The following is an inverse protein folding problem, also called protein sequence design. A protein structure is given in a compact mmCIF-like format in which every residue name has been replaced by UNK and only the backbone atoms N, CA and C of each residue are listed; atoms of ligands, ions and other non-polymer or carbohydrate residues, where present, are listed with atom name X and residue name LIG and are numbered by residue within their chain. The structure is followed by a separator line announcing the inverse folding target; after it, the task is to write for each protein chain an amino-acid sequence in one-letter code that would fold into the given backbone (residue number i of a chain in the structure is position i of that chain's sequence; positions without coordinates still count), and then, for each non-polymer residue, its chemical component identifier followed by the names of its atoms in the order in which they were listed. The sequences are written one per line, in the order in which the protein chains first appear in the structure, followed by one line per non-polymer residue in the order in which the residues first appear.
data_IF_208106703522
#
_entry.id   IF_208106703522
#
_cell.length_a   1.000
_cell.length_b   1.000
_cell.length_c   1.000
_cell.angle_alpha   90.00
_cell.angle_beta   90.00
_cell.angle_gamma   90.00
#
_symmetry.space_group_name_H-M   'P 1'
#
loop_
_entity.id
_entity.type
_entity.pdbx_description
1 polymer ?
#
# COMPACT_ATOMS: atom_id res chain seq x y z
N UNK A 1 20.48 18.48 8.26
CA UNK A 1 21.34 17.61 7.43
C UNK A 1 19.95 16.89 7.19
N UNK A 2 20.22 16.92 5.35
CA UNK A 2 18.93 15.82 5.10
C UNK A 2 19.06 14.52 4.90
N UNK A 3 17.91 13.56 5.19
CA UNK A 3 17.95 12.37 5.39
C UNK A 3 17.93 11.47 4.08
N UNK A 4 18.61 11.04 3.21
CA UNK A 4 17.79 10.04 2.39
C UNK A 4 16.91 8.76 2.67
N UNK A 5 15.97 8.42 2.83
CA UNK A 5 15.23 7.40 2.90
C UNK A 5 14.00 7.86 3.77
N UNK A 6 12.80 6.90 3.71
CA UNK A 6 11.77 7.26 4.26
C UNK A 6 11.73 6.82 5.93
N UNK A 7 10.91 7.88 6.78
CA UNK A 7 10.68 8.52 8.16
C UNK A 7 10.29 7.39 8.90
N UNK A 8 9.86 6.44 8.30
CA UNK A 8 8.54 5.13 8.84
C UNK A 8 9.68 4.27 9.78
N UNK A 9 11.22 4.46 9.33
CA UNK A 9 11.67 3.41 10.34
C UNK A 9 12.20 3.63 11.72
N UNK A 10 12.12 5.56 11.50
CA UNK A 10 12.53 5.82 13.03
C UNK A 10 11.80 6.38 13.55
N UNK A 11 10.33 6.07 13.42
CA UNK A 11 9.32 6.19 14.49
C UNK A 11 8.69 4.68 15.13
N UNK A 12 9.59 4.12 14.39
CA UNK A 12 9.07 2.58 15.34
C UNK A 12 10.19 2.08 16.50
N UNK A 13 9.75 1.70 17.20
CA UNK A 13 9.68 1.01 18.62
C UNK A 13 11.09 0.29 18.02
N UNK A 14 12.12 -0.30 19.16
CA UNK A 14 13.06 -1.50 19.04
C UNK A 14 12.69 -2.71 18.38
N UNK A 15 10.98 -2.85 19.58
CA UNK A 15 10.28 -4.53 18.46
C UNK A 15 9.98 -4.42 17.43
N UNK A 16 9.15 -3.82 16.91
CA UNK A 16 8.99 -3.10 15.55
C UNK A 16 9.77 -3.33 14.90
N UNK A 17 11.21 -2.80 14.71
CA UNK A 17 12.05 -2.87 14.19
C UNK A 17 13.12 -4.27 14.26
N UNK A 18 12.73 -5.27 15.22
CA UNK A 18 13.06 -6.35 14.67
C UNK A 18 12.24 -7.19 14.40
N UNK A 19 11.08 -6.99 14.02
CA UNK A 19 9.90 -7.81 13.26
C UNK A 19 10.16 -8.07 12.11
N UNK A 20 10.36 -6.95 11.47
CA UNK A 20 11.02 -6.40 10.12
C UNK A 20 12.18 -7.04 9.42
N UNK A 21 12.82 -7.67 10.47
CA UNK A 21 14.01 -8.61 10.06
C UNK A 21 13.39 -10.00 10.68
N UNK A 22 12.43 -10.28 11.53
CA UNK A 22 12.22 -11.93 11.73
C UNK A 22 12.58 -12.84 10.74
N UNK A 23 13.07 -14.13 11.25
CA UNK A 23 13.39 -14.58 10.72
C UNK A 23 13.39 -16.13 11.65
N UNK A 24 12.33 -17.03 11.50
CA UNK A 24 11.84 -18.35 11.99
C UNK A 24 12.96 -19.31 11.89
N UNK A 25 12.87 -20.65 11.85
CA UNK A 25 13.31 -21.89 11.77
C UNK A 25 13.62 -21.72 9.89
N UNK A 26 14.80 -22.71 9.87
CA UNK A 26 14.94 -22.84 8.19
C UNK A 26 13.58 -23.20 7.34
N UNK A 27 13.78 -23.27 5.81
CA UNK A 27 12.42 -23.71 5.13
C UNK A 27 12.66 -24.91 4.20
N UNK A 28 13.29 -25.49 4.41
CA UNK A 28 13.97 -26.17 3.57
C UNK A 28 13.29 -27.48 4.06
N UNK A 29 11.95 -28.19 3.25
CA UNK A 29 11.27 -29.30 3.38
C UNK A 29 9.91 -29.01 4.12
N UNK A 30 10.04 -27.61 4.42
CA UNK A 30 8.88 -27.03 5.17
C UNK A 30 7.32 -27.70 4.26
N UNK A 31 6.08 -27.82 4.81
CA UNK A 31 5.24 -27.94 4.04
C UNK A 31 3.64 -27.48 5.01
N UNK A 32 3.78 -25.97 4.52
CA UNK A 32 2.70 -24.98 5.44
C UNK A 32 0.97 -25.86 4.35
N UNK A 33 0.18 -25.70 5.04
CA UNK A 33 -1.27 -25.08 4.41
C UNK A 33 -1.29 -24.28 3.42
N UNK A 34 -0.52 -23.09 4.30
CA UNK A 34 -0.82 -22.27 3.31
C UNK A 34 1.01 -21.45 3.44
N UNK A 35 1.17 -21.38 2.09
CA UNK A 35 2.57 -20.27 1.71
C UNK A 35 1.98 -19.02 1.13
N UNK A 36 3.20 -17.56 1.52
CA UNK A 36 2.77 -16.36 1.61
C UNK A 36 4.04 -16.25 0.47
N UNK A 37 4.33 -16.07 -0.91
CA UNK A 37 5.19 -15.31 -1.10
C UNK A 37 5.23 -13.63 -1.00
N UNK A 38 6.01 -12.95 -0.05
CA UNK A 38 6.13 -11.36 -0.12
C UNK A 38 5.66 -11.18 1.30
N UNK A 39 6.43 -10.37 1.71
CA UNK A 39 6.61 -9.57 2.77
C UNK A 39 5.90 -8.23 3.00
N UNK A 40 5.80 -7.58 2.04
CA UNK A 40 4.78 -6.56 1.74
C UNK A 40 3.48 -6.38 2.58
N UNK A 41 3.05 -5.32 2.61
CA UNK A 41 1.58 -5.10 3.59
C UNK A 41 0.54 -6.07 2.50
N UNK A 42 0.59 -6.57 1.57
CA UNK A 42 -0.59 -7.20 1.38
C UNK A 42 -0.27 -8.69 1.63
N UNK A 43 1.13 -8.94 1.80
CA UNK A 43 0.95 -10.38 1.89
C UNK A 43 1.10 -10.41 2.86
N UNK A 44 1.48 -9.76 3.92
CA UNK A 44 1.89 -10.02 5.36
C UNK A 44 0.20 -9.80 6.33
N UNK A 45 -0.44 -9.01 5.63
CA UNK A 45 -1.92 -8.96 5.75
C UNK A 45 -3.26 -10.61 5.19
N UNK A 46 -2.54 -10.90 4.34
CA UNK A 46 -3.17 -12.03 3.45
C UNK A 46 -2.71 -13.19 4.23
N UNK A 47 -1.61 -13.09 4.78
CA UNK A 47 -1.15 -14.46 5.75
C UNK A 47 -1.07 -14.22 7.24
N UNK A 48 -1.72 -13.02 7.60
CA UNK A 48 -2.49 -12.91 8.80
C UNK A 48 -4.37 -13.65 8.91
N UNK A 49 -4.90 -12.80 7.74
CA UNK A 49 -5.94 -13.01 7.59
C UNK A 49 -6.34 -14.87 7.30
N UNK A 50 -5.46 -15.64 6.85
CA UNK A 50 -5.50 -16.98 6.74
C UNK A 50 -5.08 -17.39 7.79
N UNK A 51 -3.98 -16.81 8.76
CA UNK A 51 -4.07 -17.85 10.38
C UNK A 51 -5.24 -17.33 11.05
N UNK A 52 -5.62 -16.03 11.05
CA UNK A 52 -6.91 -15.48 11.77
C UNK A 52 -7.98 -16.41 11.43
N UNK A 53 -8.42 -16.60 9.79
CA UNK A 53 -9.30 -17.77 9.35
C UNK A 53 -9.56 -19.60 9.60
N UNK A 54 -8.11 -19.49 10.27
CA UNK A 54 -7.65 -20.91 10.56
C UNK A 54 -7.53 -22.06 9.28
N UNK A 55 -6.91 -21.20 8.75
CA UNK A 55 -6.52 -22.35 7.15
C UNK A 55 -5.19 -22.73 7.22
N UNK A 56 -4.90 -23.47 8.47
CA UNK A 56 -3.77 -24.42 8.91
C UNK A 56 -2.46 -23.48 9.30
N UNK A 57 -1.25 -24.63 8.70
CA UNK A 57 -0.14 -23.94 8.91
C UNK A 57 0.27 -22.67 8.31
N UNK A 58 0.83 -21.42 8.41
CA UNK A 58 1.22 -20.27 7.40
C UNK A 58 2.30 -20.10 7.31
N UNK A 59 2.92 -19.82 6.50
CA UNK A 59 4.15 -19.65 6.61
C UNK A 59 4.14 -18.53 5.68
N UNK A 60 5.13 -17.21 5.61
CA UNK A 60 5.25 -16.28 4.87
C UNK A 60 6.82 -16.22 4.41
N UNK A 61 7.18 -15.70 3.48
CA UNK A 61 8.89 -15.60 3.05
C UNK A 61 9.19 -14.56 2.68
N UNK A 62 10.16 -13.94 2.40
CA UNK A 62 10.46 -12.54 2.13
C UNK A 62 11.71 -12.53 1.57
N UNK A 63 12.45 -12.34 0.43
CA UNK A 63 13.59 -11.90 -0.52
C UNK A 63 14.35 -11.16 0.81
N UNK A 64 13.89 -9.74 0.89
CA UNK A 64 14.27 -8.57 2.06
C UNK A 64 14.09 -8.85 3.09
N UNK A 65 13.82 -7.81 4.00
CA UNK A 65 12.99 -7.35 5.27
C UNK A 65 12.01 -7.34 5.15
N UNK A 66 10.32 -7.70 5.42
CA UNK A 66 9.13 -7.24 5.75
C UNK A 66 8.85 -5.44 5.12
N UNK A 67 8.17 -5.25 4.35
CA UNK A 67 7.99 -3.81 3.94
C UNK A 67 8.67 -2.89 2.97
N UNK A 68 10.14 -3.70 2.88
CA UNK A 68 11.07 -3.54 1.93
C UNK A 68 10.91 -2.60 0.60
N UNK A 69 9.77 -3.39 -0.03
CA UNK A 69 9.24 -2.89 -1.26
C UNK A 69 8.82 -1.41 -1.35
N UNK A 70 7.91 -1.37 -1.99
CA UNK A 70 6.79 -0.29 -2.35
C UNK A 70 6.20 -0.13 -1.00
N UNK A 71 5.67 -0.78 -0.32
CA UNK A 71 5.14 -0.68 1.16
C UNK A 71 6.03 0.04 1.75
N UNK A 72 7.00 0.33 2.51
CA UNK A 72 8.04 1.14 3.17
C UNK A 72 8.73 2.68 2.52
N UNK A 73 8.34 2.74 1.25
CA UNK A 73 8.11 3.98 0.66
C UNK A 73 7.00 4.62 0.35
N UNK A 74 5.78 4.36 0.93
CA UNK A 74 4.49 4.65 0.88
C UNK A 74 3.95 5.89 1.79
N UNK A 75 2.90 6.36 1.18
CA UNK A 75 2.47 8.17 1.75
C UNK A 75 1.73 7.16 3.28
N UNK A 76 0.83 6.18 3.55
CA UNK A 76 0.72 5.61 3.72
C UNK A 76 -0.93 6.02 4.30
N UNK A 77 -1.38 6.66 3.37
CA UNK A 77 -2.66 7.46 3.21
C UNK A 77 -3.76 6.29 2.76
N UNK A 78 -4.88 6.30 3.52
CA UNK A 78 -5.76 5.63 3.44
C UNK A 78 -7.21 6.82 3.31
N UNK A 79 -7.89 6.60 2.16
CA UNK A 79 -8.26 7.73 1.34
C UNK A 79 -8.82 7.42 0.36
N UNK A 80 -10.18 5.99 0.40
CA UNK A 80 -10.87 5.70 -0.68
C UNK A 80 -11.84 7.01 -1.29
N UNK A 81 -12.48 7.67 -0.24
CA UNK A 81 -13.27 8.98 -1.19
C UNK A 81 -12.88 9.49 -1.82
N UNK A 82 -11.61 10.22 -1.83
CA UNK A 82 -11.01 11.19 -2.95
C UNK A 82 -11.16 10.25 -4.15
N UNK A 83 -10.65 8.96 -4.26
CA UNK A 83 -11.08 8.21 -5.28
C UNK A 83 -12.38 8.05 -6.33
N UNK A 84 -13.27 8.28 -5.47
CA UNK A 84 -14.31 8.33 -6.70
C UNK A 84 -14.01 9.48 -7.76
N UNK A 85 -13.09 10.39 -7.64
CA UNK A 85 -12.84 11.34 -9.14
C UNK A 85 -12.33 10.60 -10.07
N UNK A 86 -11.94 9.23 -10.03
CA UNK A 86 -11.19 8.52 -10.41
C UNK A 86 -10.50 7.17 -10.93
N UNK A 87 -11.43 6.41 -10.04
CA UNK A 87 -11.76 5.17 -10.18
C UNK A 87 -13.29 4.36 -10.18
N UNK A 88 -13.14 3.32 -11.07
CA UNK A 88 -14.87 2.92 -10.89
C UNK A 88 -15.24 2.49 -9.41
N UNK A 89 -16.58 2.42 -9.17
CA UNK A 89 -17.22 2.61 -8.39
C UNK A 89 -16.81 1.15 -7.18
N UNK A 90 -17.07 -0.25 -8.11
CA UNK A 90 -16.68 -1.69 -7.33
C UNK A 90 -15.18 -1.14 -6.83
N UNK A 91 -14.30 -0.33 -7.69
CA UNK A 91 -12.92 -0.19 -7.33
C UNK A 91 -12.77 0.15 -5.99
N UNK A 92 -13.57 1.97 -5.88
CA UNK A 92 -13.43 2.98 -4.66
C UNK A 92 -14.49 1.96 -3.37
N UNK A 93 -15.59 0.70 -3.72
CA UNK A 93 -16.32 -0.12 -2.86
C UNK A 93 -15.39 -1.00 -2.13
N UNK A 94 -14.38 -1.50 -2.77
CA UNK A 94 -13.60 -2.43 -2.39
C UNK A 94 -12.89 -1.40 -1.13
N UNK A 95 -11.84 -0.18 -1.23
CA UNK A 95 -11.36 0.71 -0.71
C UNK A 95 -12.32 1.11 0.48
N UNK A 96 -13.37 1.31 0.21
CA UNK A 96 -14.14 1.72 1.46
C UNK A 96 -14.50 0.92 2.44
N UNK A 97 -14.68 -0.66 2.30
CA UNK A 97 -14.78 -2.06 3.09
C UNK A 97 -12.96 -2.28 3.66
N UNK A 98 -12.04 -1.61 2.95
CA UNK A 98 -10.82 -1.94 3.34
C UNK A 98 -10.41 -1.24 4.73
N UNK A 99 -10.84 0.30 4.57
CA UNK A 99 -10.74 1.55 5.40
C UNK A 99 -11.25 0.66 6.98
N UNK A 100 -12.73 0.41 6.53
CA UNK A 100 -13.44 -0.20 8.05
C UNK A 100 -12.44 -1.20 7.97
N UNK A 101 -12.09 -2.48 7.45
CA UNK A 101 -10.65 -3.12 8.13
C UNK A 101 -9.72 -2.51 9.04
N UNK A 102 -9.33 -1.96 8.66
CA UNK A 102 -8.40 -1.05 9.16
C UNK A 102 -8.52 -0.36 10.67
N UNK A 103 -10.10 -0.46 10.35
CA UNK A 103 -10.66 0.25 12.06
C UNK A 103 -10.61 -0.57 12.87
N UNK A 104 -11.02 -1.92 11.98
CA UNK A 104 -11.09 -3.41 12.56
C UNK A 104 -10.09 -3.99 13.18
N UNK A 105 -8.90 -3.85 12.57
CA UNK A 105 -7.64 -3.94 13.10
C UNK A 105 -6.82 -3.31 14.16
N UNK A 106 -7.48 -2.23 14.43
CA UNK A 106 -6.89 -1.38 15.09
C UNK A 106 -7.67 -1.16 16.41
N UNK A 107 -8.68 -2.04 16.18
CA UNK A 107 -9.51 -1.99 17.56
C UNK A 107 -9.30 -3.49 18.19
N UNK A 108 -8.94 -4.34 17.62
CA UNK A 108 -8.76 -5.80 17.86
C UNK A 108 -7.41 -6.28 18.07
N UNK A 109 -5.91 -5.35 17.23
CA UNK A 109 -5.05 -5.80 18.06
C UNK A 109 -4.39 -4.76 19.27
N UNK A 110 -3.62 -5.97 20.32
CA UNK A 110 -3.03 -5.38 21.30
C UNK A 110 -2.11 -4.19 21.14
N UNK A 111 -2.56 -2.79 21.02
CA UNK A 111 -1.88 -1.15 20.41
C UNK A 111 -1.56 -1.49 19.15
N UNK A 112 -3.32 -1.73 18.34
CA UNK A 112 -3.31 -1.27 17.25
C UNK A 112 -2.58 -1.54 15.80
N UNK A 113 -3.00 -1.30 14.70
CA UNK A 113 -1.74 -1.00 13.77
C UNK A 113 -1.04 0.42 13.27
N UNK A 114 -1.65 1.48 14.06
CA UNK A 114 -1.05 3.02 13.91
C UNK A 114 -1.96 3.61 13.12
N UNK A 115 -3.07 3.21 12.67
CA UNK A 115 -4.15 4.54 12.50
C UNK A 115 -4.09 5.39 12.93
N UNK A 116 -4.56 6.58 12.58
CA UNK A 116 -4.52 7.76 12.58
C UNK A 116 -6.13 8.44 11.84
N UNK A 117 -7.00 8.62 12.31
CA UNK A 117 -7.95 8.96 11.91
C UNK A 117 -7.69 10.33 11.08
N UNK A 118 -8.21 11.35 10.20
CA UNK A 118 -8.20 12.42 9.83
C UNK A 118 -8.74 12.67 8.56
N UNK A 119 -9.35 13.94 8.42
CA UNK A 119 -10.17 14.40 7.46
C UNK A 119 -9.14 14.90 6.21
N UNK A 120 -9.69 14.83 4.88
CA UNK A 120 -9.41 15.05 3.78
C UNK A 120 -10.03 16.22 3.59
N UNK A 121 -9.07 17.09 2.94
CA UNK A 121 -9.02 18.15 2.14
C UNK A 121 -8.34 18.69 1.17
N UNK A 122 -9.80 18.74 -0.49
CA UNK A 122 -9.06 18.73 -1.83
C UNK A 122 -9.35 20.32 -2.10
N UNK A 123 -8.37 20.91 -2.61
CA UNK A 123 -8.24 22.10 -2.68
C UNK A 123 -8.41 22.02 -4.00
N UNK A 124 -8.98 22.96 -4.88
CA UNK A 124 -8.79 23.62 -6.51
C UNK A 124 -9.25 25.40 -6.51
N UNK A 125 -8.67 25.87 -7.48
CA UNK A 125 -9.34 27.39 -7.94
C UNK A 125 -10.78 27.44 -7.76
N UNK A 126 -11.10 28.30 -7.35
CA UNK A 126 -12.69 28.34 -7.29
C UNK A 126 -13.22 28.37 -8.87
N UNK A 127 -12.85 28.79 -9.80
CA UNK A 127 -13.50 28.64 -11.05
C UNK A 127 -13.00 27.50 -12.14
N UNK A 128 -12.25 26.18 -11.19
CA UNK A 128 -11.90 25.20 -11.94
C UNK A 128 -13.07 24.19 -12.38
N UNK A 129 -14.02 24.43 -11.95
CA UNK A 129 -15.75 23.47 -11.95
C UNK A 129 -15.23 22.54 -11.35
N UNK A 130 -14.17 21.96 -10.18
CA UNK A 130 -14.12 21.25 -9.65
C UNK A 130 -15.51 20.83 -8.59
N UNK A 131 -16.30 21.60 -8.21
CA UNK A 131 -17.11 21.25 -7.68
C UNK A 131 -18.53 20.31 -8.48
N UNK A 132 -18.44 20.53 -9.92
CA UNK A 132 -19.56 19.96 -11.05
C UNK A 132 -19.27 18.78 -10.70
N UNK A 133 -18.45 18.00 -10.45
CA UNK A 133 -18.71 16.75 -10.44
C UNK A 133 -18.66 16.27 -8.73
N UNK A 134 -19.95 16.23 -8.34
CA UNK A 134 -20.45 15.52 -7.37
C UNK A 134 -20.54 14.39 -6.71
N UNK A 135 -19.48 13.54 -6.20
CA UNK A 135 -19.68 12.53 -5.51
C UNK A 135 -19.90 12.31 -4.03
N UNK A 136 -20.63 11.60 -3.59
CA UNK A 136 -21.10 11.22 -2.06
C UNK A 136 -20.20 11.84 -1.19
N UNK A 137 -21.23 12.04 0.04
CA UNK A 137 -20.24 12.05 1.13
C UNK A 137 -18.81 13.39 1.59
N UNK A 138 -19.26 14.51 0.10
CA UNK A 138 -18.53 15.54 -0.01
C UNK A 138 -19.10 16.76 1.36
N UNK A 139 -18.46 17.37 1.84
CA UNK A 139 -18.96 18.71 2.36
C UNK A 139 -18.00 19.93 1.30
N UNK A 140 -18.85 20.42 0.38
CA UNK A 140 -18.20 21.69 -0.50
C UNK A 140 -18.16 22.64 0.56
N UNK A 141 -16.53 23.47 0.23
CA UNK A 141 -16.24 24.68 1.28
C UNK A 141 -15.96 25.61 0.12
N UNK A 142 -16.71 27.22 0.06
CA UNK A 142 -16.66 27.90 -0.29
C UNK A 142 -15.10 28.51 -0.07
N UNK A 143 -14.24 29.49 -0.71
CA UNK A 143 -13.20 30.22 -0.13
C UNK A 143 -13.46 30.86 1.33
N UNK A 144 -14.44 30.93 1.59
CA UNK A 144 -13.71 32.03 3.01
C UNK A 144 -13.78 30.70 3.86
N UNK A 145 -14.93 30.16 3.96
CA UNK A 145 -14.62 28.53 4.95
C UNK A 145 -12.95 27.72 4.78
N UNK A 146 -12.99 27.29 3.70
CA UNK A 146 -11.40 26.73 2.85
C UNK A 146 -10.43 27.73 3.43
N UNK A 147 -10.40 28.98 3.53
CA UNK A 147 -9.55 30.24 4.39
C UNK A 147 -9.71 30.38 5.97
N UNK A 148 -10.34 29.80 6.57
CA UNK A 148 -10.55 29.49 7.71
C UNK A 148 -9.65 28.17 8.35
N UNK A 149 -10.09 27.32 7.58
CA UNK A 149 -9.31 26.00 7.38
C UNK A 149 -7.71 25.31 7.35
N UNK A 150 -7.68 26.55 6.86
CA UNK A 150 -5.72 26.86 5.83
C UNK A 150 -5.73 28.37 5.65
N UNK A 151 -5.40 29.02 6.52
CA UNK A 151 -4.72 30.24 6.57
C UNK A 151 -3.61 30.63 5.93
N UNK A 152 -3.31 31.52 5.42
CA UNK A 152 -2.47 32.03 4.48
C UNK A 152 -2.63 31.22 2.79
N UNK A 153 -3.32 30.73 2.09
CA UNK A 153 -3.27 30.09 0.47
C UNK A 153 -3.03 31.51 -0.02
N UNK A 154 -2.70 31.44 -1.30
CA UNK A 154 -1.55 32.18 -2.17
C UNK A 154 -3.33 33.19 -2.98
N UNK A 155 -4.22 32.46 -2.98
CA UNK A 155 -5.23 32.67 -3.40
C UNK A 155 -6.50 32.04 -3.30
N UNK A 156 -7.40 32.78 -3.42
CA UNK A 156 -9.28 31.73 -3.17
C UNK A 156 -9.37 30.72 -3.74
N UNK A 157 -9.60 29.95 -2.68
CA UNK A 157 -9.75 28.01 -3.39
C UNK A 157 -10.85 27.33 -2.86
N UNK A 158 -11.81 26.65 -3.60
CA UNK A 158 -12.43 25.95 -3.16
C UNK A 158 -12.07 24.74 -2.33
N UNK A 159 -13.32 23.99 -1.99
CA UNK A 159 -12.40 22.99 -0.96
C UNK A 159 -13.88 22.13 -1.64
N UNK A 160 -13.42 20.15 -1.39
CA UNK A 160 -13.89 19.13 -1.21
C UNK A 160 -13.06 18.57 0.23
N UNK A 161 -14.73 18.59 1.41
CA UNK A 161 -13.84 18.30 2.73
C UNK A 161 -14.68 16.88 2.71
N UNK A 162 -14.02 15.70 3.40
CA UNK A 162 -14.26 14.66 3.84
C UNK A 162 -13.54 14.00 5.02
N UNK A 163 -14.69 13.85 5.38
CA UNK A 163 -14.37 13.15 7.08
C UNK A 163 -13.96 11.89 6.82
N UNK A 164 -13.22 11.58 8.35
CA UNK A 164 -13.02 10.19 8.55
C UNK A 164 -12.13 9.23 7.27
N UNK A 165 -10.93 9.82 6.79
CA UNK A 165 -9.98 9.14 6.18
C UNK A 165 -9.01 8.94 7.06
N UNK A 166 -7.81 8.15 6.48
CA UNK A 166 -6.96 8.01 7.37
C UNK A 166 -5.19 7.73 7.43
N UNK A 167 -4.36 7.66 7.91
CA UNK A 167 -3.66 7.02 7.64
C UNK A 167 -2.57 6.35 8.66
N UNK A 168 -1.58 5.81 7.97
CA UNK A 168 -0.92 4.36 9.13
C UNK A 168 0.83 4.72 8.94
N UNK A 169 1.69 4.30 10.04
CA UNK A 169 2.88 4.31 9.46
C UNK A 169 2.64 2.88 8.30
N UNK A 170 3.77 2.33 7.13
CA UNK A 170 3.27 1.42 6.21
C UNK A 170 4.07 0.54 7.17
N UNK A 171 5.29 0.81 8.16
CA UNK A 171 5.83 -0.05 8.70
C UNK A 171 5.84 -0.58 10.05
N UNK A 172 5.26 0.06 10.27
CA UNK A 172 4.32 -0.01 11.80
C UNK A 172 3.24 -0.87 11.52
N UNK A 173 2.23 -1.13 10.58
CA UNK A 173 1.05 -1.46 10.32
C UNK A 173 1.46 -2.93 10.07
N UNK A 174 2.75 -3.16 8.77
CA UNK A 174 3.56 -4.60 8.47
C UNK A 174 3.98 -5.49 9.89
N UNK A 175 4.75 -4.20 10.89
CA UNK A 175 5.25 -5.25 11.96
C UNK A 175 4.07 -5.52 12.84
N UNK A 176 3.23 -4.77 13.22
CA UNK A 176 1.99 -5.57 14.08
C UNK A 176 1.79 -6.58 13.61
N UNK A 177 1.04 -6.60 12.77
CA UNK A 177 0.64 -8.00 11.80
C UNK A 177 1.77 -9.39 11.84
N UNK A 178 2.63 -8.65 11.11
CA UNK A 178 3.58 -9.78 11.11
C UNK A 178 4.07 -10.16 12.59
N UNK A 179 3.61 -9.30 14.08
CA UNK A 179 4.12 -10.17 14.88
C UNK A 179 3.17 -11.36 15.14
N UNK A 180 1.78 -11.74 14.74
CA UNK A 180 1.31 -12.54 14.98
C UNK A 180 0.78 -13.49 14.11
N UNK A 181 1.78 -13.65 13.22
CA UNK A 181 1.73 -14.64 12.14
C UNK A 181 2.89 -16.04 12.60
N UNK A 182 2.81 -17.23 13.05
CA UNK A 182 2.96 -18.11 13.43
C UNK A 182 4.23 -18.08 13.08
N UNK A 183 4.76 -18.23 11.49
CA UNK A 183 5.92 -18.27 10.63
C UNK A 183 6.47 -17.25 9.73
N UNK A 184 7.40 -16.98 10.20
CA UNK A 184 7.91 -16.05 9.04
C UNK A 184 9.76 -15.74 8.47
N UNK A 185 10.06 -16.02 7.73
CA UNK A 185 11.25 -16.23 6.90
C UNK A 185 11.68 -15.16 6.36
N UNK A 186 12.53 -14.42 6.43
CA UNK A 186 12.88 -13.14 6.00
C UNK A 186 14.49 -13.71 5.57
N UNK A 187 15.14 -13.06 4.18
CA UNK A 187 16.20 -13.27 3.23
C UNK A 187 16.05 -14.41 2.76
N UNK A 188 14.35 -15.23 2.11
CA UNK A 188 14.66 -15.96 1.46
C UNK A 188 13.99 -15.89 0.20
N UNK A 189 14.47 -15.91 -1.17
CA UNK A 189 13.42 -15.58 -2.43
C UNK A 189 13.03 -17.00 -3.06
N UNK A 190 11.98 -16.79 -3.78
CA UNK A 190 11.34 -17.97 -4.05
C UNK A 190 11.88 -17.76 -5.58
N UNK A 191 12.61 -18.78 -6.05
CA UNK A 191 12.90 -18.88 -7.25
C UNK A 191 12.62 -20.17 -8.18
N UNK A 192 11.84 -20.41 -8.44
CA UNK A 192 11.00 -21.62 -9.04
C UNK A 192 9.98 -22.37 -8.48
N UNK A 193 8.83 -22.83 -9.51
CA UNK A 193 7.71 -23.53 -9.09
C UNK A 193 7.73 -25.19 -9.78
N UNK A 194 7.41 -25.78 -9.40
CA UNK A 194 7.11 -27.68 -9.49
C UNK A 194 5.32 -27.91 -9.91
N UNK A 195 4.68 -27.92 -10.89
CA UNK A 195 3.68 -28.19 -11.05
C UNK A 195 3.25 -29.78 -11.60
N UNK A 196 2.58 -30.21 -11.05
CA UNK A 196 1.85 -31.56 -11.24
C UNK A 196 -0.10 -31.59 -11.70
N UNK A 197 0.25 -31.53 -13.38
CA UNK A 197 -1.57 -31.44 -13.57
C UNK A 197 -1.77 -30.13 -12.90
N UNK A 198 -2.44 -29.47 -12.55
CA UNK A 198 -2.89 -28.01 -11.96
C UNK A 198 -3.04 -27.95 -10.56
N UNK A 199 -1.54 -28.53 -10.40
CA UNK A 199 -1.56 -28.18 -8.83
C UNK A 199 0.34 -27.54 -8.75
N UNK A 200 0.41 -26.32 -7.91
CA UNK A 200 1.98 -26.38 -7.54
C UNK A 200 2.16 -27.45 -6.80
N UNK A 201 2.82 -28.17 -6.46
CA UNK A 201 3.44 -29.49 -5.20
C UNK A 201 4.62 -28.80 -4.95
N UNK A 202 6.02 -27.78 -5.14
CA UNK A 202 6.69 -27.35 -4.68
C UNK A 202 7.09 -26.06 -5.19
N UNK A 203 7.77 -25.01 -4.38
CA UNK A 203 8.36 -23.75 -4.33
C UNK A 203 9.43 -23.71 -4.42
N UNK A 204 10.55 -23.47 -5.08
CA UNK A 204 12.18 -23.40 -5.04
C UNK A 204 12.52 -22.29 -4.20
N UNK A 205 13.22 -22.32 -3.50
CA UNK A 205 13.82 -21.09 -2.66
C UNK A 205 15.64 -21.05 -2.93
N UNK A 206 15.55 -20.10 -2.51
CA UNK A 206 17.10 -19.57 -2.07
C UNK A 206 17.79 -20.59 -1.36
N UNK A 207 16.82 -21.15 -0.34
CA UNK A 207 16.98 -21.64 1.14
C UNK A 207 16.59 -23.12 0.64
N UNK A 208 16.21 -23.56 -0.10
CA UNK A 208 15.40 -24.81 -0.24
C UNK A 208 13.85 -25.34 -0.64
N UNK A 209 13.78 -26.26 -0.75
CA UNK A 209 12.38 -26.12 -1.27
C UNK A 209 10.93 -26.19 -0.57
N UNK A 210 9.79 -25.75 -0.69
CA UNK A 210 8.93 -25.76 0.11
C UNK A 210 7.75 -26.47 -0.32
N UNK A 211 6.81 -27.44 0.25
CA UNK A 211 5.75 -28.57 -0.23
C UNK A 211 4.57 -28.00 0.40
N UNK A 212 3.69 -26.79 -0.66
CA UNK A 212 2.83 -26.25 0.11
C UNK A 212 1.41 -26.73 0.06
N UNK A 213 0.49 -27.07 0.83
CA UNK A 213 -0.74 -26.98 0.42
C UNK A 213 -1.38 -26.53 -0.72
N UNK A 214 -0.99 -24.33 -0.34
CA UNK A 214 -1.61 -23.42 -1.02
C UNK A 214 -0.62 -22.60 -1.02
N UNK A 215 -0.37 -21.56 -2.35
CA UNK A 215 0.39 -20.43 -2.79
C UNK A 215 -0.30 -19.45 -2.60
N UNK A 216 0.07 -18.24 -2.39
CA UNK A 216 -0.04 -16.84 -2.88
C UNK A 216 1.27 -16.26 -3.06
N UNK A 217 1.07 -15.66 -4.30
CA UNK A 217 1.85 -14.85 -4.76
C UNK A 217 1.88 -13.70 -4.66
N UNK A 218 2.30 -12.46 -3.66
CA UNK A 218 2.06 -11.60 -3.03
C UNK A 218 3.22 -10.23 -3.27
N UNK A 219 4.33 -10.69 -4.07
CA UNK A 219 5.29 -9.74 -4.26
C UNK A 219 4.80 -8.77 -4.90
N UNK A 220 3.79 -7.63 -5.19
CA UNK A 220 3.74 -6.31 -5.72
C UNK A 220 4.08 -6.08 -7.14
N UNK A 221 4.45 -6.76 -8.05
CA UNK A 221 4.53 -7.28 -9.53
C UNK A 221 4.28 -9.01 -9.41
N UNK A 222 3.49 -9.03 -10.80
CA UNK A 222 3.93 -10.87 -11.04
C UNK A 222 4.86 -10.92 -10.79
N UNK A 223 5.06 -12.24 -9.85
CA UNK A 223 6.38 -13.35 -10.02
C UNK A 223 6.63 -13.71 -11.36
N UNK A 224 8.40 -13.47 -11.98
CA UNK A 224 8.95 -14.07 -12.88
C UNK A 224 9.96 -15.13 -12.13
N UNK A 225 9.06 -16.52 -12.05
CA UNK A 225 9.62 -18.17 -11.33
C UNK A 225 9.67 -19.03 -12.29
N UNK A 226 10.70 -19.44 -12.39
CA UNK A 226 11.05 -20.90 -13.34
C UNK A 226 9.98 -21.92 -13.44
N UNK A 227 9.60 -22.10 -14.09
CA UNK A 227 7.80 -23.27 -14.38
C UNK A 227 7.05 -22.59 -13.67
N UNK A 228 6.80 -21.26 -13.38
CA UNK A 228 5.14 -20.69 -13.48
C UNK A 228 5.17 -19.97 -14.57
N UNK A 229 3.67 -20.31 -15.54
CA UNK A 229 3.33 -20.46 -16.59
C UNK A 229 2.33 -18.87 -16.45
N UNK A 230 3.01 -17.72 -15.90
CA UNK A 230 2.07 -16.66 -15.85
C UNK A 230 2.96 -15.46 -16.41
N UNK A 231 1.78 -15.02 -17.06
CA UNK A 231 1.91 -13.28 -18.10
C UNK A 231 1.54 -12.36 -17.97
N UNK A 232 1.59 -11.60 -17.04
CA UNK A 232 0.24 -10.32 -16.74
C UNK A 232 1.73 -9.21 -16.76
N UNK A 233 1.08 -8.17 -17.57
CA UNK A 233 2.12 -6.98 -18.03
C UNK A 233 1.77 -6.31 -16.81
N UNK A 234 3.24 -5.22 -16.07
CA UNK A 234 3.48 -5.08 -15.37
C UNK A 234 4.49 -3.72 -15.36
N UNK A 235 4.38 -2.90 -14.36
CA UNK A 235 5.56 -1.79 -14.84
C UNK A 235 5.53 -1.09 -13.29
N UNK A 236 6.67 -0.56 -13.00
CA UNK A 236 7.13 -0.11 -11.91
C UNK A 236 6.90 1.78 -11.81
N UNK A 237 5.71 2.09 -11.26
CA UNK A 237 6.10 4.08 -11.51
C UNK A 237 6.43 4.11 -10.11
N UNK A 238 7.64 5.28 -10.27
CA UNK A 238 8.49 5.76 -9.24
C UNK A 238 7.50 7.15 -8.87
N UNK A 239 8.09 7.52 -7.99
CA UNK A 239 7.22 8.76 -6.99
C UNK A 239 8.19 8.80 -5.73
N UNK A 240 7.76 10.19 -5.84
CA UNK A 240 8.92 10.88 -4.93
C UNK A 240 8.23 11.41 -3.98
N UNK A 241 8.87 11.58 -2.52
CA UNK A 241 8.40 11.91 -1.64
C UNK A 241 9.17 12.80 -0.67
N UNK A 242 8.64 13.48 0.48
CA UNK A 242 9.63 14.73 1.16
C UNK A 242 8.97 14.49 2.41
N UNK A 243 9.54 14.59 3.77
CA UNK A 243 9.51 15.52 5.18
C UNK A 243 9.85 16.43 5.67
N UNK A 244 9.30 17.66 5.64
CA UNK A 244 9.77 18.74 6.33
C UNK A 244 9.95 18.74 7.36
N UNK A 245 11.05 19.86 7.66
CA UNK A 245 11.36 20.16 9.04
C UNK A 245 10.32 20.25 10.02
N UNK A 246 10.38 20.29 11.35
CA UNK A 246 9.18 20.27 11.89
C UNK A 246 8.82 22.19 11.78
N UNK A 247 7.84 22.09 11.97
CA UNK A 247 6.93 23.49 11.71
C UNK A 247 5.61 23.94 12.48
N UNK A 248 5.68 25.47 12.80
CA UNK A 248 4.36 25.80 13.80
C UNK A 248 3.53 25.35 13.02
N UNK A 249 3.18 25.28 11.56
CA UNK A 249 1.84 25.16 10.75
C UNK A 249 1.21 23.91 11.28
N UNK A 250 -0.31 23.90 11.48
CA UNK A 250 -1.20 23.37 11.66
C UNK A 250 -2.03 22.76 10.15
N UNK A 251 -2.31 21.74 9.53
CA UNK A 251 -3.17 21.92 8.97
C UNK A 251 -4.33 20.87 9.44
N UNK A 252 -5.61 20.93 9.15
CA UNK A 252 -6.98 20.46 9.64
C UNK A 252 -6.49 18.85 9.20
N UNK A 253 -6.02 18.02 8.52
CA UNK A 253 -5.57 16.94 8.31
C UNK A 253 -5.08 16.72 6.82
N UNK A 254 -5.40 15.68 6.20
CA UNK A 254 -4.82 15.85 4.95
C UNK A 254 -5.19 16.60 3.95
N UNK A 255 -4.21 17.65 3.41
CA UNK A 255 -4.73 19.02 2.83
C UNK A 255 -3.80 18.85 0.95
N UNK A 256 -4.81 18.08 0.57
CA UNK A 256 -4.57 17.92 -1.00
C UNK A 256 -4.49 19.44 -2.10
N UNK A 257 -3.65 19.44 -2.72
CA UNK A 257 -2.26 19.13 -3.24
C UNK A 257 -1.00 19.47 -1.99
N UNK A 258 -1.44 19.71 -0.72
CA UNK A 258 -0.68 20.78 -0.34
C UNK A 258 0.36 19.41 0.78
N UNK A 259 -0.11 18.77 1.63
CA UNK A 259 0.66 18.02 2.60
C UNK A 259 -0.09 17.42 3.70
N UNK A 260 0.19 16.63 4.46
CA UNK A 260 -0.44 15.63 5.66
C UNK A 260 0.36 15.71 6.61
N UNK A 261 0.06 16.55 7.93
CA UNK A 261 0.91 16.60 9.04
C UNK A 261 1.33 14.88 9.34
N UNK A 262 2.54 15.02 10.31
CA UNK A 262 2.50 13.60 10.69
C UNK A 262 3.11 13.41 12.07
N UNK A 263 3.16 12.59 13.04
CA UNK A 263 2.86 12.50 14.22
C UNK A 263 3.58 13.61 15.18
N UNK A 264 5.02 13.84 14.36
CA UNK A 264 6.22 14.70 15.42
C UNK A 264 6.20 16.53 14.86
N UNK A 265 4.80 16.23 13.99
CA UNK A 265 4.20 18.07 13.29
C UNK A 265 4.95 18.19 12.62
N UNK A 266 6.34 17.75 11.53
CA UNK A 266 6.38 17.72 10.24
C UNK A 266 5.66 17.40 9.24
N UNK A 267 5.94 17.70 7.77
CA UNK A 267 4.45 17.96 7.00
C UNK A 267 5.32 16.28 5.90
N UNK A 268 4.18 15.60 5.47
CA UNK A 268 4.49 14.68 4.40
C UNK A 268 4.03 15.03 3.05
N UNK A 269 4.74 15.13 2.13
CA UNK A 269 4.44 15.90 0.99
C UNK A 269 5.26 14.72 -0.62
N UNK A 270 4.41 15.36 -1.61
CA UNK A 270 4.59 14.52 -2.83
C UNK A 270 3.64 13.73 -3.23
N UNK A 271 4.40 12.95 -3.77
CA UNK A 271 3.71 11.83 -4.39
C UNK A 271 3.53 11.39 -5.94
N UNK A 272 4.95 12.08 -6.74
CA UNK A 272 5.12 12.37 -8.09
C UNK A 272 4.69 10.88 -8.85
N UNK A 273 4.26 10.82 -10.58
CA UNK A 273 4.09 9.51 -10.74
C UNK A 273 4.62 9.39 -12.21
N UNK A 274 6.28 9.27 -12.14
CA UNK A 274 7.77 9.15 -12.96
C UNK A 274 7.16 7.99 -13.74
N UNK A 275 6.70 8.00 -15.37
CA UNK A 275 6.91 6.74 -15.81
C UNK A 275 7.96 6.46 -16.35
N UNK A 276 8.67 5.30 -16.71
CA UNK A 276 9.55 4.89 -17.60
C UNK A 276 11.33 5.71 -16.67
N UNK A 277 11.18 6.11 -15.58
CA UNK A 277 11.94 6.00 -14.66
C UNK A 277 12.02 5.31 -13.87
N UNK A 278 13.45 4.34 -13.98
CA UNK A 278 13.97 2.68 -12.86
C UNK A 278 14.63 3.26 -12.26
N UNK A 279 15.56 4.70 -12.07
CA UNK A 279 16.79 4.96 -11.09
C UNK A 279 16.39 4.82 -9.95
N UNK A 280 17.07 4.09 -9.01
CA UNK A 280 16.72 4.10 -7.29
C UNK A 280 16.89 5.40 -6.68
N UNK A 281 17.47 6.31 -7.40
CA UNK A 281 17.94 7.72 -7.11
C UNK A 281 17.29 8.64 -6.70
N UNK A 282 17.00 9.60 -6.02
CA UNK A 282 15.79 10.74 -5.63
C UNK A 282 16.44 11.33 -6.48
N UNK A 283 15.65 12.35 -7.07
CA UNK A 283 16.31 13.42 -8.23
C UNK A 283 16.08 14.97 -7.71
N UNK A 284 17.02 15.52 -7.46
CA UNK A 284 16.76 16.60 -6.61
C UNK A 284 15.88 18.07 -7.47
N UNK A 285 16.13 17.82 -8.49
CA UNK A 285 14.77 18.83 -9.12
C UNK A 285 13.55 18.77 -8.75
N UNK A 286 12.86 16.87 -8.95
CA UNK A 286 12.25 16.75 -8.33
C UNK A 286 11.11 17.06 -6.78
N UNK A 287 12.38 16.75 -6.32
CA UNK A 287 12.05 17.60 -4.86
C UNK A 287 12.26 18.88 -4.63
N UNK A 288 12.58 20.05 -5.40
CA UNK A 288 12.67 21.26 -5.20
C UNK A 288 11.29 21.45 -5.81
N UNK A 289 10.98 20.87 -7.49
CA UNK A 289 9.48 21.06 -8.15
C UNK A 289 8.49 20.37 -7.70
N UNK A 290 8.25 19.72 -5.89
CA UNK A 290 7.49 19.55 -5.25
C UNK A 290 7.63 20.73 -3.84
N UNK A 291 8.72 21.07 -3.17
CA UNK A 291 8.82 22.10 -2.30
C UNK A 291 8.19 23.36 -3.30
N UNK A 292 8.60 23.72 -4.59
CA UNK A 292 8.15 24.99 -4.92
C UNK A 292 6.69 24.64 -5.07
N UNK A 293 5.98 23.69 -6.02
CA UNK A 293 4.41 23.56 -5.65
C UNK A 293 3.95 23.89 -4.66
N UNK A 294 4.11 23.22 -3.23
CA UNK A 294 2.99 23.53 -2.01
C UNK A 294 3.40 24.94 -2.01
N UNK A 295 4.90 25.78 -1.81
CA UNK A 295 4.69 27.15 -1.47
C UNK A 295 3.87 28.12 -2.22
N UNK A 296 3.66 27.20 -3.70
CA UNK A 296 2.68 27.94 -4.63
C UNK A 296 1.29 27.92 -4.12
N UNK A 297 0.93 26.96 -3.56
CA UNK A 297 -0.86 26.85 -2.97
C UNK A 297 -0.22 27.34 -1.36
N UNK A 298 0.77 27.18 -0.38
CA UNK A 298 0.38 27.76 0.84
C UNK A 298 1.76 28.53 0.74
N UNK A 299 2.32 29.92 0.43
CA UNK A 299 3.52 30.59 0.53
C UNK A 299 4.16 30.52 1.95
N UNK A 300 3.45 30.54 3.04
CA UNK A 300 4.38 30.25 4.68
C UNK A 300 5.43 29.00 4.48
N UNK A 301 4.84 27.97 3.67
CA UNK A 301 5.54 26.67 3.09
C UNK A 301 6.97 27.32 2.45
N UNK A 302 7.11 28.33 2.66
CA UNK A 302 8.47 29.03 1.05
C UNK A 302 9.43 28.61 2.07
N UNK A 303 10.77 27.93 1.51
CA UNK A 303 11.90 27.72 2.43
C UNK A 303 11.88 26.96 3.92
N UNK A 304 11.02 25.99 4.05
CA UNK A 304 11.01 25.43 4.36
C UNK A 304 11.95 23.67 4.54
N UNK A 305 13.03 23.59 5.24
CA UNK A 305 14.10 22.66 5.11
C UNK A 305 13.24 21.42 4.89
N UNK A 306 14.10 20.28 4.23
CA UNK A 306 13.60 19.10 3.89
C UNK A 306 14.57 18.50 5.16
N UNK A 307 14.00 17.40 5.84
CA UNK A 307 14.31 16.69 6.99
C UNK A 307 14.60 15.12 6.60
N UNK A 308 13.26 14.80 5.29
CA UNK A 308 13.47 13.50 4.35
C UNK A 308 13.12 13.38 3.12
N UNK A 309 13.90 13.09 2.81
CA UNK A 309 13.35 12.56 0.89
C UNK A 309 13.70 11.44 1.02
N UNK A 310 12.59 11.03 -0.47
CA UNK A 310 12.77 9.07 -0.91
C UNK A 310 12.16 9.17 -1.91
N UNK A 311 12.33 8.29 -2.99
CA UNK A 311 11.65 7.87 -4.06
C UNK A 311 11.08 6.35 -3.68
N UNK A 312 10.32 6.02 -4.32
CA UNK A 312 9.65 4.32 -4.08
C UNK A 312 9.45 4.01 -5.58
N UNK A 313 8.74 2.49 -5.91
CA UNK A 313 8.10 2.11 -7.13
C UNK A 313 7.35 1.30 -6.56
N UNK A 314 6.08 2.26 -7.91
CA UNK A 314 4.69 1.72 -7.25
C UNK A 314 4.34 0.26 -8.35
N UNK A 315 4.07 -0.32 -8.07
CA UNK A 315 3.77 -1.84 -9.01
C UNK A 315 2.39 -1.39 -9.67
N UNK A 316 2.62 -1.25 -10.99
CA UNK A 316 1.23 -1.10 -11.35
C UNK A 316 0.92 -2.09 -12.91
N UNK A 317 -0.61 -2.46 -13.02
CA UNK A 317 -1.19 -3.20 -14.23
C UNK A 317 -1.20 -1.98 -15.05
N UNK A 318 -1.30 -2.34 -16.44
CA UNK A 318 -1.54 -1.13 -17.57
C UNK A 318 -3.09 -0.54 -17.20
N UNK A 319 -4.30 -1.11 -16.66
CA UNK A 319 -5.47 -0.43 -16.51
C UNK A 319 -5.19 0.10 -14.82
N UNK A 320 -4.11 -0.04 -14.00
CA UNK A 320 -3.83 0.84 -13.02
C UNK A 320 -4.83 0.35 -11.76
N UNK A 321 -5.48 -1.09 -11.80
CA UNK A 321 -5.91 -2.01 -11.07
C UNK A 321 -5.19 -2.96 -10.78
N UNK A 322 -5.17 -3.98 -9.36
CA UNK A 322 -4.95 -5.07 -8.93
C UNK A 322 -5.25 -6.06 -9.62
N UNK A 323 -4.33 -7.14 -9.48
CA UNK A 323 -5.17 -8.81 -9.93
C UNK A 323 -5.18 -9.11 -8.24
N UNK A 324 -6.23 -10.02 -8.38
CA UNK A 324 -6.72 -10.56 -6.92
C UNK A 324 -7.34 -11.74 -7.39
N UNK A 325 -6.61 -12.78 -7.72
CA UNK A 325 -6.66 -14.27 -8.93
C UNK A 325 -6.30 -15.20 -8.16
N UNK A 326 -7.10 -16.41 -8.48
CA UNK A 326 -6.29 -17.89 -8.94
C UNK A 326 -5.56 -17.23 -10.34
N UNK A 327 -4.09 -18.01 -10.13
CA UNK A 327 -3.18 -18.13 -11.38
C UNK A 327 -4.07 -19.03 -12.09
N UNK A 328 -3.52 -18.53 -13.54
CA UNK A 328 -5.22 -19.12 -13.93
C UNK A 328 -4.34 -20.67 -14.74
N UNK A 329 -4.96 -21.53 -14.54
CA UNK A 329 -4.77 -23.14 -15.19
C UNK A 329 -4.42 -23.96 -13.85
N UNK A 330 -4.34 -23.45 -12.21
CA UNK A 330 -4.18 -23.62 -11.34
C UNK A 330 -4.80 -23.83 -9.89
N UNK A 331 -5.57 -24.87 -9.39
CA UNK A 331 -6.22 -24.70 -8.26
C UNK A 331 -5.70 -24.36 -7.09
N UNK A 332 -4.77 -24.22 -6.36
CA UNK A 332 -3.79 -24.36 -5.31
C UNK A 332 -2.96 -23.06 -5.40
N UNK A 333 -2.88 -22.10 -6.29
CA UNK A 333 -1.92 -21.04 -6.62
C UNK A 333 -3.02 -19.94 -6.71
N UNK A 334 -2.58 -18.43 -6.23
CA UNK A 334 -3.69 -17.16 -5.91
C UNK A 334 -2.43 -15.97 -6.35
N UNK A 335 -2.87 -14.95 -6.95
CA UNK A 335 -1.64 -13.94 -7.16
C UNK A 335 -2.69 -12.73 -6.61
N UNK A 336 -1.92 -11.82 -6.14
CA UNK A 336 -2.46 -10.49 -5.68
C UNK A 336 -0.94 -9.39 -6.15
N UNK A 337 -1.45 -8.94 -6.92
CA UNK A 337 -0.44 -7.82 -7.75
C UNK A 337 -0.60 -6.80 -8.44
N UNK A 338 -0.25 -5.67 -8.30
CA UNK A 338 -0.38 -4.29 -9.17
C UNK A 338 -0.92 -3.37 -8.34
N UNK A 339 -1.08 -3.27 -6.95
CA UNK A 339 -2.23 -2.23 -6.20
C UNK A 339 -1.87 -0.85 -6.21
N UNK A 340 -0.79 -0.60 -7.32
CA UNK A 340 -0.51 0.75 -7.65
C UNK A 340 -0.14 1.58 -6.59
N UNK A 341 -0.98 2.65 -6.56
CA UNK A 341 -0.74 3.45 -5.29
C UNK A 341 -1.92 3.21 -4.10
N UNK A 342 -2.61 2.04 -4.24
CA UNK A 342 -3.43 1.33 -3.31
C UNK A 342 -3.35 0.55 -2.36
N UNK A 343 -1.97 0.07 -2.36
CA UNK A 343 -1.51 -1.16 -2.04
C UNK A 343 -1.41 -1.16 -0.26
N UNK A 344 -1.30 0.09 0.34
CA UNK A 344 -1.66 0.19 1.44
C UNK A 344 -2.99 0.44 2.06
N UNK A 345 -3.99 1.16 1.23
CA UNK A 345 -5.51 0.97 1.78
C UNK A 345 -5.91 -0.36 1.41
N UNK A 346 -5.76 -1.04 -0.04
CA UNK A 346 -6.17 -1.91 -0.09
C UNK A 346 -5.88 -3.53 0.80
N UNK A 347 -4.79 -3.46 1.42
CA UNK A 347 -4.52 -4.56 1.97
C UNK A 347 -5.27 -5.60 3.01
N UNK A 348 -6.25 -5.14 4.05
CA UNK A 348 -6.93 -5.80 4.74
C UNK A 348 -8.15 -6.44 3.67
N UNK A 349 -8.71 -5.38 2.67
CA UNK A 349 -10.23 -6.28 2.00
C UNK A 349 -9.36 -7.26 1.25
N UNK A 350 -8.10 -7.03 0.62
CA UNK A 350 -7.63 -8.06 -0.28
C UNK A 350 -7.48 -9.38 0.26
N UNK A 351 -6.76 -9.01 1.25
CA UNK A 351 -6.79 -10.53 2.39
C UNK A 351 -7.47 -11.36 2.73
N UNK A 352 -8.56 -10.44 3.24
CA UNK A 352 -10.21 -11.04 3.37
C UNK A 352 -10.72 -11.77 1.92
N UNK A 353 -10.88 -11.11 1.00
CA UNK A 353 -11.27 -11.83 -0.12
C UNK A 353 -10.43 -12.83 -0.76
N UNK A 354 -9.02 -13.18 -0.84
CA UNK A 354 -8.57 -13.77 -0.47
C UNK A 354 -8.13 -15.21 0.74
N UNK A 355 -8.46 -14.82 1.53
CA UNK A 355 -8.78 -16.06 2.57
C UNK A 355 -10.19 -16.55 2.55
N UNK A 356 -11.12 -15.81 2.51
CA UNK A 356 -12.14 -16.03 2.22
C UNK A 356 -12.96 -17.56 1.07
N UNK A 357 -12.00 -16.97 -0.56
CA UNK A 357 -12.07 -17.46 -1.61
C UNK A 357 -11.13 -18.50 -0.98
N UNK A 358 -10.22 -18.69 -0.55
CA UNK A 358 -9.64 -20.10 -0.39
C UNK A 358 -10.18 -21.19 0.88
N UNK A 359 -10.79 -20.44 1.47
CA UNK A 359 -12.01 -21.62 2.89
C UNK A 359 -13.27 -21.94 2.11
N UNK A 360 -13.98 -21.21 0.89
CA UNK A 360 -15.30 -21.38 0.78
C UNK A 360 -15.41 -21.93 -0.54
N UNK A 361 -14.16 -22.17 -0.96
CA UNK A 361 -14.41 -21.75 -3.03
C UNK A 361 -15.23 -21.07 -3.42
N UNK A 362 -15.24 -19.49 -2.80
CA UNK A 362 -16.00 -18.68 -2.99
C UNK A 362 -15.24 -17.16 -3.91
N UNK A 363 -15.67 -16.75 -5.06
CA UNK A 363 -14.68 -15.93 -5.65
C UNK A 363 -15.78 -14.69 -5.11
N UNK A 364 -14.92 -13.80 -5.09
CA UNK A 364 -15.31 -11.87 -4.77
C UNK A 364 -16.66 -12.00 -6.23
N UNK A 365 -17.43 -11.25 -5.56
CA UNK A 365 -18.88 -10.54 -6.80
C UNK A 365 -18.20 -10.10 -7.52
N UNK A 366 -16.96 -9.50 -8.08
CA UNK A 366 -16.75 -8.56 -9.24
C UNK A 366 -15.14 -8.99 -9.68
N UNK A 367 -15.56 -10.55 -9.35
CA UNK A 367 -14.06 -11.47 -9.56
C UNK A 367 -13.44 -11.31 -10.70
N UNK A 368 -14.52 -10.90 -12.13
CA UNK A 368 -14.05 -10.53 -13.46
C UNK A 368 -13.18 -9.09 -13.84
N UNK A 369 -13.42 -8.37 -12.26
CA UNK A 369 -12.69 -6.73 -12.66
C UNK A 369 -11.20 -6.82 -11.76
N UNK A 370 -11.08 -8.19 -10.92
CA UNK A 370 -9.81 -9.00 -10.62
C UNK A 370 -8.87 -9.63 -11.19
N UNK A 371 -9.70 -10.36 -12.36
CA UNK A 371 -8.94 -11.72 -12.92
C UNK A 371 -7.53 -11.25 -13.55
N UNK A 372 -7.28 -12.38 -13.49
CA UNK A 372 -5.29 -12.33 -14.08
C UNK A 372 -6.01 -12.06 -15.76
N UNK A 373 -7.03 -13.11 -15.58
CA UNK A 373 -7.13 -12.82 -17.31
C UNK A 373 -7.63 -12.00 -18.11
N UNK A 374 -8.25 -10.97 -17.20
CA UNK A 374 -8.15 -9.42 -18.43
C UNK A 374 -7.17 -8.90 -19.10
N UNK A 375 -6.20 -9.86 -19.09
CA UNK A 375 -4.88 -9.11 -20.03
C UNK A 375 -4.35 -10.00 -21.12
N UNK A 376 -5.33 -11.16 -21.25
CA UNK A 376 -5.35 -12.28 -22.09
C UNK A 376 -4.98 -13.82 -21.59
N UNK A 377 -5.00 -14.41 -22.43
CA UNK A 377 -5.40 -15.95 -21.93
C UNK A 377 -3.39 -16.16 -21.47
N UNK A 378 -3.33 -17.27 -20.90
CA UNK A 378 -1.86 -17.34 -20.67
C UNK A 378 -1.24 -18.50 -22.23
#
# INVERSE_FOLDING_TARGET
MTVTGAIWRDQLTADERAVLGRSDSGVAGATPDVLVVGGGIVGVATAFACADAGLGAVLLIETGRLGAGATGGAAGLLIPEPHQWSDPEPFVDLERASLERWRDLQRALPGGVGLVELDWLGLAPHDSGFAAHQPRDVEWLNPGQVAELVPGLARPMEGAFIRRQGRVNPLRAVARLAARLPAVVTGVAATSVTISGDRVVSVGTSSGAISPGVVVFATGRPPMLDGLPLHIPSERVKGHLLVTERTGIRLPGIVAPVATQIEDGRLLTGGTFDVGDETPAVQPDVIDAITAGVAAVLPRLRGLGVAYQWCCFRPRHPDSRPVIDKVPGLVNAWLTSGHFRTGILNAPATAAVLSRWMSQDVPPVDARSWSATRFGAP
#
